data_IF_845052279975
#
_entry.id   IF_845052279975
#
_cell.length_a   1.000
_cell.length_b   1.000
_cell.length_c   1.000
_cell.angle_alpha   90.00
_cell.angle_beta   90.00
_cell.angle_gamma   90.00
#
_symmetry.space_group_name_H-M   'P 1'
#
loop_
_entity.id
_entity.type
_entity.pdbx_description
1 polymer ?
#
# COMPACT_ATOMS: atom_id res chain seq x y z
N UNK A 1 -14.89 -11.36 7.17
CA UNK A 1 -14.35 -9.96 7.21
C UNK A 1 -13.31 -10.19 5.55
N UNK A 2 -13.24 -9.59 5.20
CA UNK A 2 -11.94 -10.00 3.81
C UNK A 2 -10.89 -9.70 3.96
N UNK A 3 -9.67 -10.53 3.47
CA UNK A 3 -8.50 -10.28 4.03
C UNK A 3 -8.03 -8.86 3.59
N UNK A 4 -8.24 -7.92 2.74
CA UNK A 4 -7.80 -6.55 3.10
C UNK A 4 -8.49 -6.06 4.08
N UNK A 5 -9.25 -6.11 4.95
CA UNK A 5 -10.14 -5.62 5.93
C UNK A 5 -9.40 -6.17 7.42
N UNK A 6 -8.97 -7.32 7.22
CA UNK A 6 -8.02 -7.74 8.29
C UNK A 6 -6.69 -7.51 8.10
N UNK A 7 -6.28 -7.17 7.04
CA UNK A 7 -5.01 -6.55 6.72
C UNK A 7 -5.23 -4.86 7.53
N UNK A 8 -6.12 -4.26 7.26
CA UNK A 8 -5.83 -2.80 7.72
C UNK A 8 -6.08 -2.93 9.17
N UNK A 9 -6.99 -3.95 9.92
CA UNK A 9 -7.18 -3.91 10.98
C UNK A 9 -6.09 -4.39 11.95
N UNK A 10 -5.10 -4.97 11.50
CA UNK A 10 -4.19 -5.03 12.22
C UNK A 10 -2.98 -4.25 11.74
N UNK A 11 -2.74 -3.78 10.71
CA UNK A 11 -1.60 -2.60 10.94
C UNK A 11 -2.39 -1.40 11.47
N UNK A 12 -3.06 -1.44 11.58
CA UNK A 12 -4.07 -0.06 12.40
C UNK A 12 -4.17 0.25 13.67
N UNK A 13 -3.45 -1.21 14.40
CA UNK A 13 -3.87 -1.48 15.74
C UNK A 13 -2.29 -2.00 16.08
N UNK A 14 -1.49 -1.32 16.92
CA UNK A 14 0.09 -1.83 16.71
C UNK A 14 0.16 -2.48 17.89
N UNK A 15 -1.46 -3.04 19.01
CA UNK A 15 -1.04 -3.94 20.02
C UNK A 15 -1.74 -5.49 19.27
N UNK A 16 -2.12 -5.55 18.12
CA UNK A 16 -2.90 -6.75 17.42
C UNK A 16 -1.71 -7.55 17.36
N UNK A 17 -2.25 -9.10 17.40
CA UNK A 17 -0.92 -9.96 17.49
C UNK A 17 -0.43 -10.27 16.05
N UNK A 18 -0.89 -9.83 14.79
CA UNK A 18 -0.39 -9.88 13.84
C UNK A 18 0.32 -8.61 12.85
N UNK A 19 -0.12 -7.50 14.09
CA UNK A 19 0.48 -6.20 13.21
C UNK A 19 2.46 -6.11 13.11
N UNK A 20 3.21 -7.19 13.80
CA UNK A 20 4.36 -7.34 12.56
C UNK A 20 4.37 -7.70 11.67
N UNK A 21 3.80 -9.10 11.83
CA UNK A 21 3.68 -9.91 10.57
C UNK A 21 3.08 -9.15 9.51
N UNK A 22 1.78 -8.16 9.37
CA UNK A 22 1.17 -7.59 8.38
C UNK A 22 2.08 -6.71 7.55
N UNK A 23 2.76 -5.71 8.39
CA UNK A 23 3.73 -4.55 8.24
C UNK A 23 5.19 -5.65 7.29
N UNK A 24 5.33 -6.67 7.91
CA UNK A 24 6.38 -7.56 7.03
C UNK A 24 5.95 -7.96 6.09
N UNK A 25 4.88 -8.17 6.01
CA UNK A 25 4.46 -8.88 4.49
C UNK A 25 4.12 -8.49 3.75
N UNK A 26 3.31 -6.94 3.96
CA UNK A 26 3.10 -5.52 2.86
C UNK A 26 4.56 -5.27 2.56
N UNK A 27 5.84 -5.13 3.32
CA UNK A 27 7.00 -4.60 2.87
C UNK A 27 6.98 -3.21 3.43
N UNK A 28 6.76 -3.20 4.61
CA UNK A 28 6.97 -2.03 5.82
C UNK A 28 6.06 -1.05 6.06
N UNK A 29 6.01 0.22 6.68
CA UNK A 29 5.03 0.50 6.52
C UNK A 29 4.15 1.18 5.42
N UNK A 30 2.31 1.11 5.48
CA UNK A 30 1.31 0.93 4.54
C UNK A 30 0.29 2.13 4.68
N UNK A 31 0.04 3.05 3.80
CA UNK A 31 -0.99 4.08 3.96
C UNK A 31 -1.77 3.87 2.78
N UNK A 32 -3.23 3.53 3.43
CA UNK A 32 -4.30 3.11 2.49
C UNK A 32 -4.45 4.34 1.66
N UNK A 33 -4.80 5.07 2.05
CA UNK A 33 -4.94 6.61 0.95
C UNK A 33 -4.27 7.03 0.40
N UNK A 34 -2.72 6.66 0.19
CA UNK A 34 -1.35 7.10 -0.42
C UNK A 34 -1.57 7.02 -2.02
N UNK A 35 -2.52 6.41 -2.45
CA UNK A 35 -2.50 6.35 -4.02
C UNK A 35 -2.56 7.76 -4.08
N UNK A 36 -2.60 8.54 -5.18
CA UNK A 36 -3.13 9.78 -5.99
C UNK A 36 -2.65 9.06 -7.90
N UNK A 37 -3.99 8.93 -8.02
CA UNK A 37 -4.34 8.90 -9.66
C UNK A 37 -3.44 9.50 -10.52
N UNK A 38 -3.07 11.03 -10.17
CA UNK A 38 -2.68 11.61 -11.16
C UNK A 38 -1.69 11.55 -10.99
N UNK A 39 -0.96 11.45 -9.85
CA UNK A 39 0.98 10.92 -9.62
C UNK A 39 1.28 9.64 -10.44
N UNK A 40 -0.06 8.54 -10.74
CA UNK A 40 0.05 7.45 -11.50
C UNK A 40 0.27 7.63 -12.65
N UNK A 41 -0.77 8.50 -13.23
CA UNK A 41 -0.85 8.64 -14.46
C UNK A 41 0.25 9.29 -15.39
N UNK A 42 1.11 10.53 -14.57
CA UNK A 42 2.00 11.19 -14.75
C UNK A 42 3.17 10.26 -15.10
N UNK A 43 3.60 9.56 -14.50
CA UNK A 43 4.64 8.43 -13.88
C UNK A 43 4.33 7.40 -14.96
N UNK A 44 3.39 7.08 -15.83
CA UNK A 44 2.74 5.94 -16.95
C UNK A 44 3.94 6.92 -18.44
N UNK A 45 3.12 8.19 -17.75
CA UNK A 45 3.22 9.04 -19.32
C UNK A 45 4.68 8.92 -19.77
N UNK A 46 5.77 9.45 -18.12
CA UNK A 46 6.93 10.21 -18.63
C UNK A 46 7.98 8.21 -19.32
N UNK A 47 7.60 7.46 -18.20
CA UNK A 47 7.89 6.32 -18.56
C UNK A 47 7.68 6.20 -20.34
N UNK A 48 6.63 6.04 -20.81
CA UNK A 48 6.27 5.80 -22.37
C UNK A 48 7.18 6.75 -23.19
N UNK A 49 7.59 8.30 -23.00
CA UNK A 49 8.03 8.87 -23.66
C UNK A 49 9.56 8.64 -23.41
N UNK A 50 10.06 8.41 -22.40
CA UNK A 50 11.55 7.70 -22.51
C UNK A 50 11.69 6.26 -23.31
N UNK A 51 10.68 5.64 -24.07
CA UNK A 51 10.97 4.86 -24.34
C UNK A 51 10.59 4.54 -26.01
N UNK A 52 9.74 5.67 -26.26
CA UNK A 52 9.15 5.77 -27.91
C UNK A 52 10.19 7.00 -28.43
#
# INVERSE_FOLDING_TARGET
LGGYEEFLQAIGDPSHEQHDAMLRWCGGPFDPKSFDINSANRAIRDWLSERL
#
